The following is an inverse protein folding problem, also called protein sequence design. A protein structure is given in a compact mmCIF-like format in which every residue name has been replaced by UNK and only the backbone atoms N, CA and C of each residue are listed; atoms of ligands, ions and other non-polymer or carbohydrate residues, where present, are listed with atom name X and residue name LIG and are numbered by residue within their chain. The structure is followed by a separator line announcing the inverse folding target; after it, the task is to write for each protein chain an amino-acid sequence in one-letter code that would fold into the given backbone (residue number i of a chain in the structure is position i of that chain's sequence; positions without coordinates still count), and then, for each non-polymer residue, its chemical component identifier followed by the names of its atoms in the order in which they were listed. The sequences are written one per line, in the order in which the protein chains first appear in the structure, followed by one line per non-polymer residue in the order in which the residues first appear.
data_IF_159887314851
#
_entry.id   IF_159887314851
#
_cell.length_a   1.000
_cell.length_b   1.000
_cell.length_c   1.000
_cell.angle_alpha   90.00
_cell.angle_beta   90.00
_cell.angle_gamma   90.00
#
_symmetry.space_group_name_H-M   'P 1'
#
loop_
_entity.id
_entity.type
_entity.pdbx_description
1 polymer ?
#
# COMPACT_ATOMS: atom_id res chain seq x y z
N UNK A 1 -17.65 30.87 9.37
CA UNK A 1 -18.20 29.73 9.36
C UNK A 1 -18.19 29.40 7.68
N UNK A 2 -19.26 30.48 6.92
CA UNK A 2 -19.43 30.45 5.57
C UNK A 2 -18.28 30.13 5.04
N UNK A 3 -17.31 31.26 4.81
CA UNK A 3 -15.98 31.20 3.88
C UNK A 3 -15.42 29.57 3.66
N UNK A 4 -15.16 28.63 4.98
CA UNK A 4 -15.03 27.44 4.13
C UNK A 4 -16.10 26.58 4.09
N UNK A 5 -17.02 26.44 4.34
CA UNK A 5 -17.74 25.82 3.42
C UNK A 5 -18.37 25.93 1.83
N UNK A 6 -18.34 27.26 1.73
CA UNK A 6 -18.26 27.58 -0.10
C UNK A 6 -16.98 26.94 -0.51
N UNK A 7 -16.18 27.16 0.14
CA UNK A 7 -14.54 26.55 -1.04
C UNK A 7 -14.94 25.05 -0.25
N UNK A 8 -15.18 24.18 0.42
CA UNK A 8 -15.60 22.79 0.15
C UNK A 8 -16.54 22.31 -0.80
N UNK A 9 -17.87 22.86 -1.19
CA UNK A 9 -18.63 22.82 -2.48
C UNK A 9 -17.99 22.96 -3.67
N UNK A 10 -17.47 24.09 -3.68
CA UNK A 10 -16.17 24.56 -5.13
C UNK A 10 -15.40 23.37 -4.98
N UNK A 11 -14.76 23.02 -3.87
CA UNK A 11 -13.74 21.37 -4.16
C UNK A 11 -15.01 19.94 -4.42
N UNK A 12 -15.27 19.90 -3.94
CA UNK A 12 -17.15 19.22 -4.37
C UNK A 12 -17.31 18.74 -5.56
N UNK A 13 -17.31 19.89 -6.04
CA UNK A 13 -17.81 20.53 -7.77
C UNK A 13 -17.26 19.33 -9.07
N UNK A 14 -15.68 19.91 -8.21
CA UNK A 14 -14.16 19.72 -9.37
C UNK A 14 -14.16 18.23 -8.88
N UNK A 15 -14.24 17.65 -7.86
CA UNK A 15 -13.90 16.47 -7.06
C UNK A 15 -13.66 15.04 -8.37
N UNK A 16 -14.65 14.75 -8.61
CA UNK A 16 -15.13 14.18 -9.73
C UNK A 16 -13.50 14.13 -11.07
N UNK A 17 -13.97 15.31 -11.91
CA UNK A 17 -12.64 15.70 -13.09
C UNK A 17 -11.24 15.42 -12.32
N UNK A 18 -11.00 16.03 -10.94
CA UNK A 18 -9.52 15.71 -10.53
C UNK A 18 -9.23 14.18 -9.71
N UNK A 19 -10.45 13.76 -9.37
CA UNK A 19 -9.76 11.60 -9.49
C UNK A 19 -10.30 11.43 -10.85
N UNK A 20 -10.97 11.54 -11.74
CA UNK A 20 -10.34 11.65 -13.69
C UNK A 20 -8.72 11.41 -13.72
N UNK A 21 -8.48 12.60 -13.74
CA UNK A 21 -7.27 13.19 -14.06
C UNK A 21 -5.81 12.76 -13.12
N UNK A 22 -6.34 12.57 -11.81
CA UNK A 22 -4.85 12.41 -10.91
C UNK A 22 -4.83 10.73 -10.50
N UNK A 23 -6.18 10.51 -10.29
CA UNK A 23 -6.43 8.76 -9.67
C UNK A 23 -6.23 7.26 -11.37
N UNK A 24 -7.30 8.17 -12.11
CA UNK A 24 -7.23 7.25 -13.34
C UNK A 24 -6.35 7.08 -14.10
N UNK A 25 -6.08 8.74 -14.73
CA UNK A 25 -5.01 8.58 -15.58
C UNK A 25 -3.50 8.91 -15.35
N UNK A 26 -4.01 8.62 -14.16
CA UNK A 26 -2.39 8.96 -13.12
C UNK A 26 -1.27 10.18 -13.19
N UNK A 27 -2.04 11.47 -13.97
CA UNK A 27 -1.35 12.55 -14.10
C UNK A 27 -0.80 13.22 -13.45
N UNK A 28 0.64 13.51 -13.29
CA UNK A 28 1.01 13.96 -12.59
C UNK A 28 0.29 15.84 -11.86
N UNK A 29 0.30 16.22 -10.32
CA UNK A 29 -0.66 16.77 -9.68
C UNK A 29 0.00 17.87 -10.51
N UNK A 30 0.91 18.63 -11.36
CA UNK A 30 1.20 19.49 -11.14
C UNK A 30 0.85 19.98 -12.50
N UNK A 31 0.66 18.94 -13.50
CA UNK A 31 -0.37 18.73 -14.80
C UNK A 31 -1.85 19.14 -14.40
N UNK A 32 -2.23 18.45 -13.16
CA UNK A 32 -3.63 18.54 -12.89
C UNK A 32 -3.72 19.76 -12.61
N UNK A 33 -2.97 20.62 -11.69
CA UNK A 33 -3.22 22.05 -11.25
C UNK A 33 -3.24 22.59 -12.75
N UNK A 34 -2.59 22.94 -13.62
CA UNK A 34 -2.45 22.90 -14.68
C UNK A 34 -3.57 23.17 -16.24
N UNK A 35 -4.43 21.44 -15.99
CA UNK A 35 -5.54 21.77 -17.08
C UNK A 35 -6.81 22.15 -15.93
N UNK A 36 -6.87 22.03 -14.59
CA UNK A 36 -7.86 23.09 -14.09
C UNK A 36 -7.76 24.33 -13.98
N UNK A 37 -7.01 24.84 -13.54
CA UNK A 37 -6.30 26.47 -14.32
C UNK A 37 -6.96 26.87 -15.56
N UNK A 38 -6.67 26.06 -16.42
CA UNK A 38 -6.91 26.40 -17.68
C UNK A 38 -7.89 26.03 -18.15
N UNK A 39 -8.61 24.81 -17.80
CA UNK A 39 -10.03 24.66 -18.61
C UNK A 39 -11.16 24.79 -17.84
N UNK A 40 -10.92 24.82 -16.71
CA UNK A 40 -11.68 25.14 -15.14
C UNK A 40 -11.66 26.51 -14.73
N UNK A 41 -11.18 26.89 -14.76
CA UNK A 41 -10.78 28.64 -14.09
C UNK A 41 -10.12 27.98 -12.73
N UNK A 42 -10.15 27.29 -12.28
CA UNK A 42 -9.94 26.20 -11.29
C UNK A 42 -8.62 27.00 -10.25
N UNK A 43 -8.40 28.04 -9.93
CA UNK A 43 -6.97 27.77 -10.05
C UNK A 43 -6.26 28.12 -8.49
N UNK A 44 -5.64 27.22 -7.94
CA UNK A 44 -5.50 26.74 -6.80
C UNK A 44 -4.08 25.76 -6.23
N UNK A 45 -3.37 26.21 -5.44
CA UNK A 45 -2.18 25.90 -4.84
C UNK A 45 -1.91 24.46 -5.26
N UNK A 46 -1.13 23.91 -5.36
CA UNK A 46 -0.14 22.32 -5.06
C UNK A 46 -0.67 21.76 -4.02
N UNK A 47 -0.30 23.14 -2.65
CA UNK A 47 -0.62 22.51 -1.00
C UNK A 47 -1.87 22.20 -1.01
N UNK A 48 -2.34 22.92 -1.59
CA UNK A 48 -4.46 22.64 -1.40
C UNK A 48 -4.92 21.47 -1.99
N UNK A 49 -4.21 21.34 -3.23
CA UNK A 49 -4.90 19.74 -4.03
C UNK A 49 -4.37 18.89 -2.97
N UNK A 50 -3.07 18.54 -2.49
CA UNK A 50 -2.43 17.33 -1.84
C UNK A 50 -3.27 17.90 -0.21
N UNK A 51 -3.74 18.86 0.34
CA UNK A 51 -4.89 18.71 1.26
C UNK A 51 -6.10 18.25 1.55
N UNK A 52 -6.86 18.20 0.29
CA UNK A 52 -8.20 17.74 -0.40
C UNK A 52 -8.21 16.49 -0.52
N UNK A 53 -6.99 15.99 -1.39
CA UNK A 53 -6.15 14.54 -1.64
C UNK A 53 -6.09 13.84 -0.37
N UNK A 54 -5.60 14.14 0.76
CA UNK A 54 -5.26 13.61 2.24
C UNK A 54 -6.62 13.20 3.11
N UNK A 55 -7.88 14.77 2.64
CA UNK A 55 -9.47 14.34 2.91
C UNK A 55 -9.93 13.86 2.51
N UNK A 56 -10.23 13.49 1.30
CA UNK A 56 -10.50 12.33 0.30
C UNK A 56 -9.86 10.95 0.61
N UNK A 57 -8.79 10.75 1.12
CA UNK A 57 -8.34 9.60 1.19
C UNK A 57 -7.58 9.19 0.35
N UNK A 58 -7.55 9.83 -0.93
CA UNK A 58 -6.79 8.99 -2.02
C UNK A 58 -4.81 9.09 -2.28
N UNK A 59 -4.65 7.82 -2.35
CA UNK A 59 -3.51 7.84 -2.37
C UNK A 59 -3.53 7.21 -3.70
N UNK A 60 -1.88 6.62 -4.43
CA UNK A 60 -1.21 6.16 -5.84
C UNK A 60 -1.13 4.97 -5.52
N UNK A 61 -0.45 5.03 -4.16
CA UNK A 61 0.63 3.78 -3.59
C UNK A 61 -0.05 3.25 -2.39
N UNK A 62 -0.11 1.46 -2.61
CA UNK A 62 -0.38 0.80 -1.19
C UNK A 62 0.23 0.28 -0.56
N UNK A 63 0.40 0.43 1.10
CA UNK A 63 1.10 -0.05 1.86
C UNK A 63 1.43 -1.30 1.54
N UNK A 64 2.11 -1.69 2.13
CA UNK A 64 3.07 -3.46 2.63
C UNK A 64 1.62 -4.01 3.34
N UNK A 65 1.17 -3.19 4.12
CA UNK A 65 0.21 -4.60 4.71
C UNK A 65 -0.90 -4.52 3.77
N UNK A 66 -1.29 -3.43 3.18
CA UNK A 66 -2.66 -3.78 2.10
C UNK A 66 -2.44 -4.44 1.11
N UNK A 67 -0.93 -4.25 0.70
CA UNK A 67 -0.38 -6.19 -0.30
C UNK A 67 -0.49 -6.99 0.48
N UNK A 68 0.00 -7.54 1.61
CA UNK A 68 -0.31 -8.57 2.27
C UNK A 68 -1.74 -9.01 2.40
N UNK A 69 -2.94 -8.04 2.47
CA UNK A 69 -4.06 -8.46 2.82
C UNK A 69 -4.63 -8.91 1.40
N UNK A 70 -3.85 -8.08 -0.05
CA UNK A 70 -4.60 -8.10 -1.25
C UNK A 70 -4.03 -9.83 -1.59
N UNK A 71 -2.73 -10.07 -1.45
CA UNK A 71 -1.99 -11.34 -1.40
C UNK A 71 -2.88 -12.86 -0.72
N UNK A 72 -3.40 -12.45 0.75
CA UNK A 72 -3.51 -13.43 1.06
C UNK A 72 -5.34 -13.74 0.42
N UNK A 73 -5.78 -12.49 -0.12
CA UNK A 73 -7.42 -12.47 -1.00
C UNK A 73 -7.12 -13.21 -2.00
N UNK A 74 -6.22 -12.45 -2.27
CA UNK A 74 -5.56 -13.53 -4.11
C UNK A 74 -5.62 -14.93 -3.55
N UNK A 75 -4.78 -15.30 -2.65
CA UNK A 75 -4.51 -16.84 -2.15
C UNK A 75 -5.76 -17.83 -1.47
N UNK A 76 -6.89 -17.25 -0.92
CA UNK A 76 -8.07 -17.88 -1.10
C UNK A 76 -8.60 -18.04 -2.06
N UNK A 77 -8.77 -17.05 -3.52
CA UNK A 77 -9.82 -17.54 -4.69
C UNK A 77 -9.11 -18.27 -5.62
N UNK A 78 -7.33 -18.28 -5.50
CA UNK A 78 -7.12 -19.50 -6.41
C UNK A 78 -7.13 -20.77 -5.54
N UNK A 79 -7.19 -20.87 -4.43
CA UNK A 79 -8.00 -22.14 -3.39
C UNK A 79 -9.22 -22.65 -3.94
N UNK A 80 -9.87 -21.49 -4.24
CA UNK A 80 -11.48 -21.43 -4.47
C UNK A 80 -11.64 -21.91 -5.92
N UNK A 81 -10.60 -21.81 -6.81
CA UNK A 81 -10.44 -22.56 -8.34
C UNK A 81 -10.36 -21.26 -8.89
N UNK A 82 -10.43 -19.53 -8.25
CA UNK A 82 -10.97 -18.35 -9.34
C UNK A 82 -9.70 -18.09 -9.43
N UNK A 83 -9.63 -17.38 -10.85
CA UNK A 83 -8.88 -16.60 -11.50
C UNK A 83 -8.25 -15.27 -10.98
N UNK A 84 -7.52 -14.72 -11.12
CA UNK A 84 -6.73 -13.33 -10.34
C UNK A 84 -7.70 -12.32 -11.17
N UNK A 85 -8.92 -11.67 -10.66
CA UNK A 85 -9.41 -10.60 -10.92
C UNK A 85 -8.71 -8.92 -10.83
N UNK A 86 -8.79 -8.34 -11.78
CA UNK A 86 -8.83 -6.69 -11.77
C UNK A 86 -9.57 -6.36 -10.24
N UNK A 87 -8.53 -5.14 -9.55
CA UNK A 87 -9.28 -5.05 -8.30
C UNK A 87 -9.49 -3.19 -8.25
N UNK A 88 -10.81 -3.04 -7.80
CA UNK A 88 -10.54 -1.60 -7.81
C UNK A 88 -10.75 -1.21 -6.28
N UNK A 89 -9.96 -0.48 -6.20
CA UNK A 89 -9.56 0.31 -4.68
C UNK A 89 -9.57 1.55 -4.71
N UNK A 90 -10.27 2.36 -3.88
CA UNK A 90 -10.38 3.92 -4.17
C UNK A 90 -11.31 4.26 -5.64
N UNK A 91 -11.95 4.05 -6.24
CA UNK A 91 -11.59 3.96 -7.25
C UNK A 91 -10.78 3.59 -8.36
N UNK A 92 -9.52 3.50 -8.51
CA UNK A 92 -8.55 3.16 -8.67
C UNK A 92 -8.71 1.54 -9.21
N UNK A 93 -8.74 1.40 -10.70
CA UNK A 93 -8.24 0.24 -11.19
C UNK A 93 -7.10 -0.43 -11.44
N UNK A 94 -7.15 -1.40 -10.52
CA UNK A 94 -5.56 -1.85 -10.56
C UNK A 94 -5.87 -3.11 -10.85
N UNK A 95 -5.49 -3.21 -12.61
CA UNK A 95 -5.09 -4.04 -13.06
C UNK A 95 -4.28 -5.37 -12.99
N UNK A 96 -4.34 -6.61 -12.98
CA UNK A 96 -4.64 -7.83 -12.84
C UNK A 96 -2.54 -7.81 -12.52
N UNK A 97 -1.99 -7.25 -13.93
CA UNK A 97 -0.38 -7.47 -13.93
C UNK A 97 -0.21 -6.51 -12.90
N UNK A 98 -0.77 -5.26 -12.46
CA UNK A 98 0.13 -4.42 -11.62
C UNK A 98 -0.54 -4.99 -10.33
N UNK A 99 -1.31 -6.24 -9.54
CA UNK A 99 -1.70 -6.79 -8.42
C UNK A 99 -0.52 -7.78 -8.52
N UNK A 100 0.14 -8.78 -9.50
CA UNK A 100 1.02 -9.85 -9.65
C UNK A 100 2.56 -8.53 -9.22
N UNK A 101 2.53 -8.04 -10.39
CA UNK A 101 3.98 -7.27 -9.47
C UNK A 101 3.86 -6.70 -8.55
N UNK A 102 2.78 -6.14 -7.72
CA UNK A 102 2.62 -5.68 -6.13
C UNK A 102 3.00 -6.90 -5.63
N UNK A 103 2.42 -8.10 -5.79
CA UNK A 103 2.43 -9.34 -4.79
C UNK A 103 3.81 -9.93 -4.97
N UNK A 104 4.91 -9.71 -5.85
CA UNK A 104 5.81 -9.80 -6.59
C UNK A 104 6.82 -9.12 -5.07
N UNK A 105 6.60 -7.93 -5.10
CA UNK A 105 7.23 -6.84 -4.39
C UNK A 105 7.03 -7.11 -2.98
N UNK A 106 6.14 -7.81 -2.53
CA UNK A 106 5.37 -7.77 -0.98
C UNK A 106 5.27 -8.85 -0.52
N UNK A 107 4.77 -10.00 -1.47
CA UNK A 107 4.82 -11.47 -0.67
C UNK A 107 6.12 -12.03 -0.31
N UNK A 108 6.88 -11.97 -1.27
CA UNK A 108 8.44 -12.37 -1.28
C UNK A 108 9.05 -11.71 -0.34
N UNK A 109 9.10 -10.69 -0.06
CA UNK A 109 10.22 -10.06 0.72
C UNK A 109 9.80 -10.43 2.58
N UNK A 110 8.74 -11.04 2.72
CA UNK A 110 8.99 -11.94 3.89
C UNK A 110 9.28 -12.76 4.24
N UNK A 111 10.57 -13.58 2.99
CA UNK A 111 11.71 -14.86 3.21
C UNK A 111 12.34 -14.07 4.02
N UNK A 112 12.88 -12.83 4.57
CA UNK A 112 13.97 -12.44 5.96
C UNK A 112 13.73 -12.40 7.23
N UNK A 113 12.11 -11.93 6.80
CA UNK A 113 10.79 -11.89 8.44
C UNK A 113 10.72 -13.52 8.59
N UNK A 114 10.31 -14.18 7.59
CA UNK A 114 10.24 -15.63 8.41
C UNK A 114 11.61 -16.16 8.25
N UNK A 115 12.52 -16.26 7.61
CA UNK A 115 13.46 -16.84 8.54
C UNK A 115 14.76 -16.16 9.47
N UNK A 116 13.89 -14.62 9.79
CA UNK A 116 14.31 -14.53 11.37
C UNK A 116 13.27 -14.75 12.26
N UNK A 117 11.81 -14.67 11.96
CA UNK A 117 11.10 -15.60 12.94
C UNK A 117 11.18 -16.95 13.06
N UNK A 118 11.65 -17.79 12.30
CA UNK A 118 12.04 -19.63 12.29
C UNK A 118 13.24 -19.46 13.18
N UNK A 119 14.28 -18.29 13.09
CA UNK A 119 15.43 -18.62 14.02
C UNK A 119 15.44 -18.27 15.41
N UNK A 120 14.67 -17.04 15.66
CA UNK A 120 14.12 -16.53 17.58
C UNK A 120 13.39 -18.42 17.84
N UNK A 121 12.34 -18.58 17.23
CA UNK A 121 11.96 -20.05 17.79
C UNK A 121 12.54 -21.45 18.56
N UNK A 122 14.06 -21.20 17.28
CA UNK A 122 15.06 -22.62 17.97
C UNK A 122 15.38 -22.70 18.74
N UNK A 123 15.94 -21.37 19.19
CA UNK A 123 16.98 -20.80 20.21
C UNK A 123 16.69 -20.71 21.73
N UNK A 124 15.65 -21.11 21.94
CA UNK A 124 15.35 -21.09 23.61
C UNK A 124 14.63 -22.57 23.85
N UNK A 125 15.50 -23.66 23.70
CA UNK A 125 14.70 -24.55 24.00
C UNK A 125 16.04 -26.09 23.87
N UNK A 126 17.27 -25.60 24.10
CA UNK A 126 18.95 -26.82 24.21
C UNK A 126 19.35 -25.38 25.04
N UNK A 127 20.16 -25.82 26.37
CA UNK A 127 20.38 -26.65 27.12
C UNK A 127 21.01 -26.43 28.56
N UNK A 128 20.06 -26.93 29.69
CA UNK A 128 20.55 -26.67 31.06
C UNK A 128 19.76 -28.09 31.45
N UNK A 129 20.59 -28.51 31.00
CA UNK A 129 20.68 -29.97 32.17
C UNK A 129 21.74 -30.84 32.36
N UNK A 130 22.65 -30.55 33.23
CA UNK A 130 23.24 -32.15 33.72
C UNK A 130 24.60 -32.30 32.99
N UNK A 131 25.83 -32.70 33.45
CA UNK A 131 26.10 -33.26 34.74
C UNK A 131 27.81 -33.76 34.19
N UNK A 132 29.04 -33.56 35.04
CA UNK A 132 29.66 -34.21 35.34
C UNK A 132 30.98 -35.00 34.77
N UNK A 133 32.32 -34.53 35.06
CA UNK A 133 32.94 -35.36 35.02
C UNK A 133 34.33 -35.23 33.99
N UNK A 134 35.82 -34.75 34.63
CA UNK A 134 37.18 -35.44 35.16
C UNK A 134 37.79 -35.71 33.64
N UNK A 135 39.08 -35.69 33.85
CA UNK A 135 40.82 -36.22 33.88
C UNK A 135 41.43 -36.53 32.54
N UNK A 136 42.34 -35.65 32.07
CA UNK A 136 43.51 -35.65 30.99
C UNK A 136 44.41 -35.93 32.00
N UNK A 137 45.30 -37.55 31.11
CA UNK A 137 46.19 -38.59 31.90
C UNK A 137 47.21 -37.04 30.86
N UNK A 138 48.50 -37.53 31.53
CA UNK A 138 50.04 -36.65 31.46
C UNK A 138 50.64 -37.27 29.71
N UNK A 139 51.54 -36.16 29.50
CA UNK A 139 52.68 -36.33 28.45
C UNK A 139 53.41 -35.34 28.62
#
# INVERSE_FOLDING_TARGET
MAKRAAEASLWETHKSTIHELYMVKETPLKEVVRILDTQHGFKRTKAQYERNFIVWGWRRKLKADEWKSIGQQVEKRKADGKLVSDLQIQGIHIPRNKIQRGLWRHQFQTTFLIVQQGQYAQRTHRQVSMSRANLHPDA
#
